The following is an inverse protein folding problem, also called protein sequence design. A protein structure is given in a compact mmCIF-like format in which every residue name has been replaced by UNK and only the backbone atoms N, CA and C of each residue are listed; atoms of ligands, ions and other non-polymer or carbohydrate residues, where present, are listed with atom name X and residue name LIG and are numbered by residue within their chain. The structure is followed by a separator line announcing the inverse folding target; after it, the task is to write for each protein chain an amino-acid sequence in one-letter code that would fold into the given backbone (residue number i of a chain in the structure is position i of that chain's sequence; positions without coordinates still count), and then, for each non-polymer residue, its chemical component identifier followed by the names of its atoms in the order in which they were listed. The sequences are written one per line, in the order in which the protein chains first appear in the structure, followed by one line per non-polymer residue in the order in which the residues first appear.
data_IF_277982597856
#
_entry.id   IF_277982597856
#
_cell.length_a   1.000
_cell.length_b   1.000
_cell.length_c   1.000
_cell.angle_alpha   90.00
_cell.angle_beta   90.00
_cell.angle_gamma   90.00
#
_symmetry.space_group_name_H-M   'P 1'
#
loop_
_entity.id
_entity.type
_entity.pdbx_description
1 polymer ?
#
# COMPACT_ATOMS: atom_id res chain seq x y z
N UNK A 1 -11.97 24.78 -20.15
CA UNK A 1 -13.03 23.37 -19.34
C UNK A 1 -11.74 22.34 -19.92
N UNK A 2 -11.06 21.90 -18.33
CA UNK A 2 -9.88 20.79 -18.09
C UNK A 2 -11.04 19.55 -18.02
N UNK A 3 -11.28 18.85 -19.16
CA UNK A 3 -11.55 17.03 -18.57
C UNK A 3 -10.16 16.18 -18.39
N UNK A 4 -9.42 16.14 -16.94
CA UNK A 4 -8.61 14.97 -17.17
C UNK A 4 -9.57 13.57 -17.36
N UNK A 5 -9.24 12.52 -18.06
CA UNK A 5 -10.04 11.13 -18.97
C UNK A 5 -9.44 10.14 -17.05
N UNK A 6 -10.50 9.92 -16.07
CA UNK A 6 -10.80 8.97 -15.35
C UNK A 6 -12.49 8.37 -15.96
N UNK A 7 -11.91 7.32 -17.14
CA UNK A 7 -12.73 6.89 -17.68
C UNK A 7 -14.12 5.83 -17.20
N UNK A 8 -15.26 6.51 -17.02
CA UNK A 8 -16.81 6.08 -16.42
C UNK A 8 -17.21 5.47 -17.21
N UNK A 9 -17.41 5.85 -18.59
CA UNK A 9 -17.31 5.15 -19.35
C UNK A 9 -17.33 5.37 -21.00
N UNK A 10 -16.46 6.46 -21.27
CA UNK A 10 -16.04 6.80 -22.95
C UNK A 10 -14.87 7.29 -22.54
N UNK A 11 -14.13 6.91 -24.01
CA UNK A 11 -12.81 8.31 -23.40
C UNK A 11 -12.86 8.89 -24.68
N UNK A 12 -12.60 9.94 -24.64
CA UNK A 12 -12.87 11.38 -25.28
C UNK A 12 -10.94 11.86 -25.45
N UNK A 13 -10.88 11.58 -26.67
CA UNK A 13 -9.45 12.39 -27.07
C UNK A 13 -9.37 13.55 -28.19
N UNK A 14 -9.03 14.23 -27.61
CA UNK A 14 -8.73 15.60 -28.31
C UNK A 14 -7.60 16.23 -29.29
N UNK A 15 -7.90 16.64 -30.25
CA UNK A 15 -6.08 16.88 -30.92
C UNK A 15 -6.20 18.32 -30.56
N UNK A 16 -4.32 18.22 -30.56
CA UNK A 16 -3.88 19.47 -30.05
C UNK A 16 -3.60 20.56 -31.25
N UNK A 17 -3.60 21.76 -30.73
CA UNK A 17 -2.65 22.89 -31.41
C UNK A 17 -1.80 22.35 -32.42
N UNK A 18 -1.06 21.53 -32.07
CA UNK A 18 0.15 21.05 -33.01
C UNK A 18 0.04 20.18 -33.87
N UNK A 19 -1.31 19.75 -33.93
CA UNK A 19 -1.76 18.59 -34.94
C UNK A 19 -1.84 16.99 -34.53
N UNK A 20 -1.51 17.14 -33.06
CA UNK A 20 -1.17 15.97 -32.33
C UNK A 20 -2.29 15.22 -32.10
N UNK A 21 -2.67 13.52 -31.70
CA UNK A 21 -3.74 13.66 -30.68
C UNK A 21 -3.42 13.30 -29.67
N UNK A 22 -3.84 14.09 -28.17
CA UNK A 22 -3.39 13.98 -26.92
C UNK A 22 -3.67 12.61 -26.42
N UNK A 23 -2.75 11.86 -26.13
CA UNK A 23 -2.38 10.42 -25.36
C UNK A 23 -3.95 9.84 -24.25
N UNK A 24 -4.47 9.03 -24.95
CA UNK A 24 -5.50 8.68 -23.89
C UNK A 24 -5.69 7.09 -23.87
N UNK A 25 -5.84 6.56 -22.56
CA UNK A 25 -6.18 4.98 -22.41
C UNK A 25 -7.81 5.12 -21.60
N UNK A 26 -7.76 4.08 -21.46
CA UNK A 26 -8.96 3.26 -20.61
C UNK A 26 -8.30 2.22 -19.66
N UNK A 27 -8.62 2.75 -18.14
CA UNK A 27 -8.11 2.08 -17.63
C UNK A 27 -9.42 0.71 -17.09
N UNK A 28 -9.11 -0.27 -16.69
CA UNK A 28 -10.09 -1.38 -16.41
C UNK A 28 -11.05 -1.04 -14.95
N UNK A 29 -11.98 -1.14 -15.10
CA UNK A 29 -12.83 -0.37 -14.21
C UNK A 29 -12.63 -1.89 -12.93
N UNK A 30 -11.82 -1.44 -11.32
CA UNK A 30 -11.48 -2.31 -10.60
C UNK A 30 -12.85 -2.49 -9.52
N UNK A 31 -12.86 -3.68 -9.42
CA UNK A 31 -14.02 -4.10 -8.07
C UNK A 31 -13.59 -4.28 -7.12
N UNK A 32 -13.93 -4.00 -5.91
CA UNK A 32 -13.11 -4.06 -4.43
C UNK A 32 -12.39 -5.25 -4.34
N UNK A 33 -11.25 -5.20 -3.06
CA UNK A 33 -10.96 -6.10 -2.58
C UNK A 33 -11.87 -6.91 -2.24
N UNK A 34 -11.02 -8.49 -2.13
CA UNK A 34 -11.79 -9.46 -1.23
C UNK A 34 -12.05 -9.37 0.22
N UNK A 35 -12.46 -10.17 0.65
CA UNK A 35 -12.23 -10.41 2.37
C UNK A 35 -10.85 -10.88 2.73
N UNK A 36 -9.44 -10.17 3.41
CA UNK A 36 -8.56 -10.78 3.53
C UNK A 36 -8.94 -12.52 4.31
N UNK A 37 -9.71 -12.35 5.08
CA UNK A 37 -10.01 -14.23 5.11
C UNK A 37 -9.97 -15.11 3.83
N UNK A 38 -10.69 -14.77 2.79
CA UNK A 38 -10.26 -15.76 1.39
C UNK A 38 -9.20 -15.91 0.88
N UNK A 39 -8.30 -14.94 1.36
CA UNK A 39 -6.41 -15.24 0.61
C UNK A 39 -6.31 -16.14 0.50
N UNK A 40 -5.84 -16.43 -0.83
CA UNK A 40 -4.99 -17.94 -0.84
C UNK A 40 -6.03 -19.04 -1.67
N UNK A 41 -7.47 -18.94 -1.26
CA UNK A 41 -8.54 -19.80 -1.29
C UNK A 41 -9.24 -19.55 -2.71
N UNK A 42 -8.40 -18.08 -3.04
CA UNK A 42 -9.06 -18.39 -4.70
C UNK A 42 -8.56 -17.35 -5.83
N UNK A 43 -8.83 -17.85 -7.10
CA UNK A 43 -8.02 -17.67 -8.17
C UNK A 43 -9.34 -16.67 -9.21
N UNK A 44 -8.69 -15.50 -9.61
CA UNK A 44 -8.77 -14.48 -10.48
C UNK A 44 -8.24 -14.66 -12.01
N UNK A 45 -8.98 -14.30 -12.80
CA UNK A 45 -8.58 -14.43 -14.28
C UNK A 45 -7.94 -13.33 -14.64
N UNK A 46 -7.93 -12.26 -14.09
CA UNK A 46 -7.37 -10.97 -14.59
C UNK A 46 -7.87 -10.09 -13.00
N UNK A 47 -7.09 -10.66 -12.03
CA UNK A 47 -7.06 -10.02 -10.36
C UNK A 47 -8.74 -9.16 -10.19
N UNK A 48 -8.43 -7.87 -10.18
CA UNK A 48 -10.05 -7.34 -10.02
C UNK A 48 -10.67 -6.35 -10.76
N UNK A 49 -9.98 -6.41 -11.92
CA UNK A 49 -10.19 -5.76 -13.15
C UNK A 49 -11.98 -6.48 -13.46
N UNK A 50 -12.54 -5.33 -14.58
CA UNK A 50 -13.74 -5.72 -15.20
C UNK A 50 -13.20 -7.41 -15.96
N UNK A 51 -14.64 -7.82 -15.41
CA UNK A 51 -15.18 -9.08 -16.37
C UNK A 51 -14.22 -10.05 -16.09
N UNK A 52 -13.54 -10.15 -15.08
CA UNK A 52 -12.19 -11.08 -14.06
C UNK A 52 -13.46 -11.96 -13.40
N UNK A 53 -13.14 -13.42 -13.71
CA UNK A 53 -13.50 -14.49 -13.05
C UNK A 53 -13.08 -14.57 -11.93
N UNK A 54 -13.12 -14.82 -10.57
CA UNK A 54 -13.15 -14.77 -9.58
C UNK A 54 -12.95 -16.51 -8.77
N UNK A 55 -13.03 -17.90 -8.81
CA UNK A 55 -13.11 -18.80 -8.19
C UNK A 55 -12.64 -19.08 -7.30
N UNK A 56 -13.37 -18.91 -5.93
CA UNK A 56 -13.08 -20.18 -4.76
C UNK A 56 -13.36 -21.28 -4.61
N UNK A 57 -11.76 -21.67 -4.35
CA UNK A 57 -11.62 -23.34 -4.18
C UNK A 57 -12.07 -23.56 -2.89
N UNK A 58 -12.80 -24.44 -2.75
CA UNK A 58 -12.95 -25.59 -1.45
C UNK A 58 -12.67 -26.64 -1.73
N UNK A 59 -12.21 -27.30 -0.43
CA UNK A 59 -11.84 -28.50 -0.07
C UNK A 59 -12.77 -29.71 -0.96
N UNK A 60 -14.12 -29.25 -1.21
CA UNK A 60 -15.27 -29.75 -1.81
C UNK A 60 -15.12 -28.89 -2.84
N UNK A 61 -15.40 -29.73 -4.07
CA UNK A 61 -15.12 -29.21 -5.37
C UNK A 61 -16.55 -28.72 -6.14
N UNK A 62 -17.62 -29.60 -5.02
CA UNK A 62 -19.14 -29.26 -5.27
C UNK A 62 -19.34 -27.97 -4.11
N UNK A 63 -18.35 -27.06 -3.59
CA UNK A 63 -18.75 -25.97 -2.81
C UNK A 63 -17.73 -24.68 -3.72
N UNK A 64 -16.89 -25.43 -4.56
CA UNK A 64 -16.31 -24.19 -5.71
C UNK A 64 -17.41 -22.87 -5.90
N UNK A 65 -17.36 -21.62 -5.83
CA UNK A 65 -17.70 -20.98 -6.39
C UNK A 65 -17.46 -19.93 -7.17
N UNK A 66 -17.84 -18.94 -8.22
CA UNK A 66 -17.28 -18.72 -9.37
C UNK A 66 -18.07 -16.52 -9.26
N UNK A 67 -17.47 -16.02 -8.56
CA UNK A 67 -18.08 -14.61 -8.94
C UNK A 67 -17.63 -13.48 -10.32
N UNK A 68 -17.84 -12.56 -10.54
CA UNK A 68 -17.30 -12.05 -11.60
C UNK A 68 -17.35 -10.24 -11.54
N UNK A 69 -16.38 -9.81 -11.62
CA UNK A 69 -16.55 -8.11 -11.26
C UNK A 69 -17.36 -7.61 -12.81
N UNK A 70 -18.68 -6.84 -12.64
CA UNK A 70 -19.14 -6.15 -13.21
C UNK A 70 -18.76 -4.76 -13.96
N UNK A 71 -19.58 -4.15 -14.63
CA UNK A 71 -19.04 -3.13 -15.45
C UNK A 71 -19.46 -1.87 -14.67
N UNK A 72 -20.10 -2.46 -13.46
CA UNK A 72 -20.55 -0.96 -12.42
C UNK A 72 -19.41 -0.83 -11.17
N UNK A 73 -18.17 -1.94 -11.32
CA UNK A 73 -16.88 -2.14 -10.55
C UNK A 73 -17.81 -2.89 -8.96
N UNK A 74 -18.50 -3.46 -9.18
CA UNK A 74 -19.26 -4.85 -8.13
C UNK A 74 -18.92 -5.90 -8.65
N UNK A 75 -19.08 -7.11 -7.67
CA UNK A 75 -18.50 -8.30 -7.71
C UNK A 75 -20.22 -8.86 -8.07
N UNK A 76 -20.72 -9.71 -8.63
CA UNK A 76 -22.31 -9.98 -8.91
C UNK A 76 -22.21 -10.87 -7.50
N UNK A 77 -21.39 -11.61 -7.09
CA UNK A 77 -22.25 -11.91 -5.80
C UNK A 77 -21.23 -11.90 -4.34
N UNK A 78 -21.22 -12.52 -3.44
CA UNK A 78 -20.01 -12.19 -1.78
C UNK A 78 -20.10 -13.67 -2.33
N UNK A 79 -18.67 -14.26 -1.75
CA UNK A 79 -18.00 -15.33 -1.72
C UNK A 79 -19.14 -16.00 -0.21
N UNK A 80 -19.09 -17.21 -0.11
CA UNK A 80 -19.12 -17.79 0.96
C UNK A 80 -18.70 -18.92 1.72
N UNK A 81 -18.67 -18.91 2.63
CA UNK A 81 -17.18 -19.77 4.01
C UNK A 81 -18.21 -21.13 3.22
N UNK A 82 -16.56 -22.18 2.59
CA UNK A 82 -16.60 -23.52 2.92
C UNK A 82 -16.78 -23.79 4.40
N UNK A 83 -17.90 -25.38 3.69
CA UNK A 83 -18.43 -25.69 5.71
C UNK A 83 -17.76 -26.88 6.51
N UNK A 84 -16.59 -26.93 6.22
CA UNK A 84 -15.51 -27.60 6.39
C UNK A 84 -13.84 -27.25 6.61
N UNK A 85 -13.75 -26.10 6.99
CA UNK A 85 -13.10 -25.15 7.75
C UNK A 85 -12.01 -25.69 9.31
N UNK A 86 -12.12 -26.68 9.86
CA UNK A 86 -12.41 -27.20 11.22
C UNK A 86 -10.97 -26.86 11.69
N UNK A 87 -9.63 -26.16 10.79
CA UNK A 87 -8.34 -26.04 11.45
C UNK A 87 -8.40 -24.45 12.05
N UNK A 88 -7.72 -24.08 12.73
CA UNK A 88 -7.29 -22.62 13.51
C UNK A 88 -5.77 -22.69 12.87
N UNK A 89 -5.59 -21.40 12.80
CA UNK A 89 -4.19 -20.66 12.18
C UNK A 89 -2.77 -21.06 13.91
N UNK A 90 -2.09 -21.28 13.58
CA UNK A 90 -1.12 -21.18 14.75
C UNK A 90 -0.82 -20.23 15.51
N UNK A 91 -0.74 -20.04 16.74
CA UNK A 91 -0.86 -18.73 17.28
C UNK A 91 0.57 -18.35 16.81
N UNK A 92 0.32 -16.75 16.27
CA UNK A 92 1.45 -15.62 15.77
C UNK A 92 2.49 -15.87 16.38
N UNK A 93 3.92 -16.31 15.49
CA UNK A 93 5.35 -16.26 16.39
C UNK A 93 5.92 -14.75 16.65
N UNK A 94 6.24 -15.33 17.58
CA UNK A 94 7.15 -13.48 18.66
C UNK A 94 8.44 -13.39 17.96
N UNK A 95 8.57 -12.24 16.65
CA UNK A 95 9.30 -12.64 16.15
C UNK A 95 8.87 -10.54 15.35
N UNK A 96 10.79 -10.47 15.33
CA UNK A 96 10.45 -9.05 14.85
C UNK A 96 9.67 -7.34 15.59
N UNK A 97 9.83 -7.95 16.65
CA UNK A 97 9.60 -6.89 17.74
C UNK A 97 7.90 -6.92 17.78
N UNK A 98 7.28 -7.54 17.35
CA UNK A 98 5.44 -7.45 17.13
C UNK A 98 5.19 -8.47 18.69
N UNK A 99 3.89 -7.75 19.14
CA UNK A 99 3.02 -8.54 19.64
C UNK A 99 1.41 -8.33 19.51
N UNK A 100 1.12 -9.66 19.51
CA UNK A 100 -0.54 -9.76 19.22
C UNK A 100 -1.65 -9.82 20.11
N UNK A 101 -2.45 -9.46 20.24
CA UNK A 101 -3.59 -9.24 20.83
C UNK A 101 -4.69 -10.01 20.12
N UNK A 102 -5.14 -11.27 20.23
CA UNK A 102 -6.12 -12.36 19.89
C UNK A 102 -7.33 -12.52 20.59
N UNK A 103 -8.24 -11.33 21.13
CA UNK A 103 -9.30 -11.65 21.76
C UNK A 103 -10.09 -13.06 21.26
N UNK A 104 -10.39 -13.25 20.03
CA UNK A 104 -11.13 -14.05 20.03
C UNK A 104 -10.48 -15.65 19.14
N UNK A 105 -9.52 -15.50 19.67
CA UNK A 105 -8.41 -16.85 19.40
C UNK A 105 -7.83 -16.74 17.92
N UNK A 106 -7.77 -18.49 17.59
CA UNK A 106 -7.53 -18.63 16.26
C UNK A 106 -7.96 -19.39 15.03
N UNK A 107 -9.31 -19.29 15.44
CA UNK A 107 -10.17 -19.92 14.60
C UNK A 107 -10.10 -19.07 12.96
N UNK A 108 -10.63 -19.65 12.04
CA UNK A 108 -10.63 -19.31 10.36
C UNK A 108 -11.95 -18.26 10.92
N UNK A 109 -10.81 -17.20 10.46
CA UNK A 109 -11.77 -15.63 10.59
C UNK A 109 -11.54 -14.86 11.41
N UNK A 110 -10.85 -15.25 12.82
CA UNK A 110 -10.48 -14.30 13.78
C UNK A 110 -9.35 -13.73 13.49
N UNK A 111 -9.24 -12.73 14.22
CA UNK A 111 -8.77 -11.24 14.30
C UNK A 111 -7.61 -11.14 15.12
N UNK A 112 -6.62 -10.65 15.02
CA UNK A 112 -5.49 -10.70 15.73
C UNK A 112 -4.69 -8.62 15.30
N UNK A 113 -4.77 -7.99 16.68
CA UNK A 113 -4.06 -6.86 16.29
C UNK A 113 -2.82 -6.40 16.81
N UNK A 114 -1.54 -6.90 15.54
CA UNK A 114 -0.55 -6.18 16.04
C UNK A 114 0.04 -5.06 16.83
N UNK A 115 0.78 -5.24 17.87
CA UNK A 115 1.80 -3.62 18.20
C UNK A 115 2.91 -4.01 18.38
N UNK A 116 3.42 -2.71 18.54
CA UNK A 116 4.68 -2.41 18.39
C UNK A 116 5.62 -2.60 20.09
N UNK A 117 6.70 -3.28 20.45
CA UNK A 117 6.97 -3.54 21.43
C UNK A 117 7.73 -1.99 22.13
N UNK A 118 7.97 -1.75 20.88
CA UNK A 118 8.46 -0.18 21.28
C UNK A 118 7.79 0.74 21.04
N UNK A 119 7.57 1.78 22.00
CA UNK A 119 7.03 2.91 22.07
C UNK A 119 7.03 4.23 20.70
N UNK A 120 6.21 4.49 19.88
CA UNK A 120 6.26 5.10 18.40
C UNK A 120 6.87 4.49 17.59
N UNK A 121 6.14 3.11 17.55
CA UNK A 121 6.57 2.29 16.29
C UNK A 121 5.70 1.87 15.38
N UNK A 122 5.26 1.86 14.73
CA UNK A 122 3.94 1.06 13.33
C UNK A 122 4.42 -0.01 12.91
N UNK A 123 3.54 -1.23 12.97
CA UNK A 123 3.54 -2.37 12.69
C UNK A 123 3.27 -2.03 11.14
N UNK A 124 4.41 -2.88 10.27
CA UNK A 124 4.24 -2.35 8.73
C UNK A 124 4.54 -3.73 8.29
N UNK A 125 3.76 -4.01 7.15
CA UNK A 125 4.24 -5.41 6.15
C UNK A 125 5.76 -4.98 5.13
N UNK A 126 7.37 -5.59 5.63
CA UNK A 126 8.15 -5.53 4.42
C UNK A 126 8.35 -6.44 3.69
N UNK A 127 9.04 -6.69 2.67
CA UNK A 127 9.34 -7.70 1.77
C UNK A 127 10.42 -8.85 2.58
N UNK A 128 10.41 -9.58 2.63
CA UNK A 128 11.08 -10.96 2.98
C UNK A 128 12.62 -10.59 2.89
N UNK A 129 13.59 -9.60 2.34
CA UNK A 129 14.85 -9.22 2.08
C UNK A 129 15.43 -8.22 2.91
N UNK A 130 14.00 -7.52 2.98
CA UNK A 130 14.02 -6.05 3.88
C UNK A 130 13.80 -6.56 5.63
N UNK A 131 13.94 -5.18 6.34
CA UNK A 131 14.55 -5.66 7.84
C UNK A 131 13.98 -4.24 8.35
N UNK A 132 13.51 -3.94 9.20
CA UNK A 132 13.22 -2.71 10.27
C UNK A 132 14.45 -1.48 9.91
N UNK A 133 15.54 -2.10 10.23
CA UNK A 133 16.94 -1.22 10.13
C UNK A 133 17.48 -0.97 8.48
N UNK A 134 16.87 -1.74 7.26
CA UNK A 134 17.07 -1.59 6.35
C UNK A 134 15.66 -0.50 5.20
N UNK A 135 14.67 -0.14 5.99
CA UNK A 135 14.08 0.33 4.92
C UNK A 135 14.71 1.82 4.60
N UNK A 136 14.26 1.80 3.39
CA UNK A 136 14.84 3.25 2.45
C UNK A 136 14.00 3.85 2.68
N UNK A 137 14.43 5.40 2.52
CA UNK A 137 13.59 6.80 2.29
C UNK A 137 12.56 6.85 1.44
N UNK A 138 12.55 6.37 0.34
CA UNK A 138 11.76 6.02 -1.29
C UNK A 138 11.09 4.63 -0.10
N UNK A 139 11.04 3.86 0.42
CA UNK A 139 9.81 2.39 0.33
C UNK A 139 8.56 3.39 1.54
N UNK A 140 7.56 2.99 1.01
CA UNK A 140 6.07 2.87 1.33
C UNK A 140 5.59 1.85 1.61
N UNK A 141 6.25 1.26 3.16
CA UNK A 141 5.56 -0.26 3.23
C UNK A 141 3.98 0.11 3.85
N UNK A 142 3.40 -0.83 3.57
CA UNK A 142 2.02 -1.01 4.50
C UNK A 142 1.81 -0.84 5.88
N UNK A 143 1.38 0.12 6.40
CA UNK A 143 0.65 0.00 7.87
C UNK A 143 -0.35 -1.27 7.91
N UNK A 144 0.29 -1.98 9.11
CA UNK A 144 -1.01 -3.18 9.07
C UNK A 144 -1.79 -3.01 10.59
N UNK A 145 -2.73 -3.25 10.51
CA UNK A 145 -4.04 -2.46 11.64
C UNK A 145 -4.33 -4.17 12.12
N UNK A 146 -4.53 -5.26 11.44
CA UNK A 146 -4.99 -5.93 12.12
C UNK A 146 -4.23 -7.73 11.32
N UNK A 147 -4.55 -8.69 11.74
CA UNK A 147 -4.41 -9.63 10.55
C UNK A 147 -5.52 -11.24 10.96
N UNK A 148 -5.89 -11.46 9.87
CA UNK A 148 -7.20 -12.20 9.96
C UNK A 148 -6.90 -14.02 9.79
N UNK A 149 -7.17 -14.95 10.07
CA UNK A 149 -7.08 -16.40 9.73
C UNK A 149 -7.57 -16.08 9.35
N UNK A 150 -7.25 -16.89 7.88
CA UNK A 150 -7.71 -17.12 6.58
C UNK A 150 -8.15 -18.46 6.22
N UNK A 151 -9.19 -19.10 5.40
CA UNK A 151 -10.07 -19.83 5.00
C UNK A 151 -8.35 -21.49 4.92
N UNK A 152 -7.38 -20.68 4.44
CA UNK A 152 -5.96 -21.60 4.09
C UNK A 152 -5.20 -22.33 5.69
N UNK A 153 -5.62 -21.46 6.84
CA UNK A 153 -5.19 -21.67 8.25
C UNK A 153 -3.77 -21.19 8.04
N UNK A 154 -3.65 -19.99 7.56
CA UNK A 154 -2.70 -19.04 7.64
C UNK A 154 -2.86 -17.47 8.37
N UNK A 155 -2.20 -16.75 8.61
CA UNK A 155 -2.51 -15.64 9.03
C UNK A 155 -2.00 -14.32 7.38
N UNK A 156 -2.96 -13.63 7.43
CA UNK A 156 -2.95 -12.37 6.25
C UNK A 156 -3.03 -11.54 6.85
N UNK A 157 -2.27 -10.02 6.76
CA UNK A 157 -0.75 -10.58 6.14
C UNK A 157 -0.34 -11.33 7.26
N UNK A 158 1.29 -12.39 6.50
CA UNK A 158 1.83 -13.32 7.38
C UNK A 158 2.64 -12.20 8.15
N UNK A 159 2.24 -12.57 9.95
CA UNK A 159 3.45 -12.66 10.60
C UNK A 159 4.67 -12.12 10.31
N UNK A 160 5.48 -13.21 9.80
CA UNK A 160 7.01 -13.02 9.70
C UNK A 160 7.52 -11.70 8.98
N UNK A 161 6.48 -11.27 7.93
CA UNK A 161 6.92 -10.16 7.53
C UNK A 161 6.54 -8.81 8.11
N UNK A 162 5.62 -9.16 9.14
CA UNK A 162 5.44 -8.03 9.66
C UNK A 162 6.58 -7.28 10.99
N UNK A 163 7.19 -5.99 10.73
CA UNK A 163 8.13 -5.43 11.55
C UNK A 163 7.71 -4.40 12.12
N UNK A 164 8.25 -3.56 13.08
CA UNK A 164 8.01 -2.69 13.49
C UNK A 164 8.69 -1.48 13.05
N UNK A 165 8.85 -0.43 12.44
CA UNK A 165 9.19 0.94 12.19
C UNK A 165 9.24 1.73 12.94
N UNK A 166 10.33 2.82 13.11
CA UNK A 166 9.30 4.46 14.03
C UNK A 166 8.32 4.86 13.07
N UNK A 167 7.52 5.32 13.85
CA UNK A 167 6.42 6.11 13.24
C UNK A 167 6.45 7.40 12.79
N UNK A 168 5.71 8.14 12.13
CA UNK A 168 5.72 9.55 12.04
C UNK A 168 5.37 10.17 12.97
N UNK A 169 6.52 11.21 13.32
CA UNK A 169 5.78 12.34 13.93
C UNK A 169 4.94 13.36 13.38
N UNK A 170 4.23 14.16 14.51
CA UNK A 170 2.75 14.91 14.11
C UNK A 170 3.26 16.21 13.71
N UNK A 171 4.44 16.49 13.45
CA UNK A 171 4.91 18.23 12.91
C UNK A 171 4.66 17.88 11.38
N UNK A 172 4.93 17.29 10.78
CA UNK A 172 4.40 16.92 9.01
C UNK A 172 3.67 18.33 8.75
N UNK A 173 4.68 18.88 7.55
CA UNK A 173 3.73 20.03 7.00
C UNK A 173 4.08 21.31 7.68
N UNK A 174 4.77 21.37 8.85
CA UNK A 174 4.63 22.78 9.89
C UNK A 174 5.88 23.50 9.24
N UNK A 175 6.72 23.27 8.55
CA UNK A 175 7.20 24.20 7.33
C UNK A 175 9.18 24.57 8.14
N UNK A 176 9.15 23.63 9.14
CA UNK A 176 10.63 22.56 9.54
C UNK A 176 11.04 21.08 8.87
N UNK A 177 11.87 21.28 8.34
CA UNK A 177 11.98 19.66 8.02
C UNK A 177 12.92 19.09 9.05
N UNK A 178 12.30 17.97 9.13
CA UNK A 178 12.14 16.83 10.34
C UNK A 178 12.71 15.47 9.85
N UNK A 179 13.52 14.93 9.99
CA UNK A 179 14.77 14.36 9.61
C UNK A 179 13.67 12.95 9.26
N UNK A 180 13.26 12.66 10.74
CA UNK A 180 12.26 11.64 11.00
C UNK A 180 11.05 11.18 9.64
N UNK A 181 10.38 12.29 9.24
CA UNK A 181 9.40 12.06 8.61
C UNK A 181 10.01 12.53 7.09
N UNK A 182 11.16 12.75 6.63
CA UNK A 182 11.95 13.22 5.41
C UNK A 182 11.73 11.94 4.64
N UNK A 183 10.66 10.86 4.88
CA UNK A 183 10.66 9.61 3.54
C UNK A 183 9.13 9.37 3.57
N UNK A 184 9.17 8.55 2.61
CA UNK A 184 7.48 8.30 1.82
C UNK A 184 6.83 8.00 2.43
N UNK A 185 7.03 6.78 3.65
CA UNK A 185 5.88 6.64 4.63
C UNK A 185 5.09 7.81 5.14
N UNK A 186 6.19 8.84 5.62
CA UNK A 186 5.66 9.95 6.11
C UNK A 186 5.92 11.25 5.33
N UNK A 187 5.45 10.87 3.92
CA UNK A 187 4.80 11.91 2.98
C UNK A 187 6.32 13.00 2.63
N UNK A 188 7.16 12.43 2.98
CA UNK A 188 8.40 13.62 2.95
C UNK A 188 8.12 14.60 3.74
N UNK A 189 7.72 14.48 4.74
CA UNK A 189 7.14 15.94 5.80
C UNK A 189 7.21 16.48 5.06
N UNK A 190 5.76 16.50 4.43
CA UNK A 190 4.92 17.17 3.90
C UNK A 190 5.65 18.51 3.00
N UNK A 191 7.11 18.11 2.66
CA UNK A 191 7.17 18.57 1.56
C UNK A 191 8.50 19.81 2.31
N UNK A 192 8.54 19.79 3.85
CA UNK A 192 9.00 21.10 4.11
C UNK A 192 10.18 20.86 4.02
N UNK A 193 11.12 19.46 3.68
CA UNK A 193 12.97 18.89 3.23
C UNK A 193 13.23 19.71 1.96
N UNK A 194 12.00 20.30 0.99
CA UNK A 194 12.11 20.56 -0.40
C UNK A 194 11.96 21.84 -0.27
N UNK A 195 12.63 22.62 -0.91
CA UNK A 195 12.92 24.55 -1.30
C UNK A 195 11.07 24.76 -2.45
N UNK A 196 11.42 23.87 -3.04
CA UNK A 196 10.17 23.68 -4.01
C UNK A 196 8.90 24.03 -3.82
N UNK A 197 8.75 23.41 -2.57
CA UNK A 197 7.24 23.10 -2.10
C UNK A 197 7.48 24.09 -0.86
N UNK A 198 8.28 25.00 -0.35
CA UNK A 198 7.76 25.82 0.99
C UNK A 198 7.99 27.33 -0.67
N UNK A 199 7.25 28.19 0.45
CA UNK A 199 6.25 29.45 -0.09
C UNK A 199 7.76 30.53 0.20
N UNK A 200 8.59 29.79 1.17
CA UNK A 200 10.24 30.75 1.10
C UNK A 200 11.16 30.57 0.26
N UNK A 201 11.09 29.56 -0.39
CA UNK A 201 12.23 29.04 -1.39
C UNK A 201 13.20 28.66 -0.16
N UNK A 202 13.12 28.12 1.00
CA UNK A 202 14.26 27.92 1.85
C UNK A 202 13.83 27.05 3.11
N UNK A 203 14.61 25.66 3.00
CA UNK A 203 14.13 24.78 3.74
C UNK A 203 14.70 25.32 5.55
N UNK A 204 13.81 24.95 6.50
CA UNK A 204 14.65 25.28 7.58
C UNK A 204 14.91 24.36 8.65
N UNK A 205 15.85 23.74 8.83
CA UNK A 205 16.64 22.81 9.68
C UNK A 205 16.04 22.29 11.22
N UNK A 206 15.37 21.43 11.84
CA UNK A 206 15.30 21.39 13.29
C UNK A 206 16.67 20.43 13.34
N UNK A 207 17.23 21.03 14.26
CA UNK A 207 18.72 20.57 14.77
C UNK A 207 19.69 21.14 14.42
N UNK A 208 20.74 21.69 14.93
CA UNK A 208 22.09 22.33 14.76
C UNK A 208 22.83 21.32 13.68
N UNK A 209 22.27 19.98 13.38
CA UNK A 209 23.72 18.97 12.99
C UNK A 209 22.72 18.24 12.32
N UNK A 210 21.61 18.64 11.40
CA UNK A 210 21.21 17.46 10.35
C UNK A 210 22.58 17.58 9.21
N UNK A 211 22.99 16.08 9.50
CA UNK A 211 24.13 15.76 8.45
C UNK A 211 23.47 15.62 7.08
N UNK A 212 24.36 16.27 5.91
CA UNK A 212 23.80 17.29 4.55
C UNK A 212 22.82 16.29 3.77
N UNK A 213 23.12 14.72 4.28
CA UNK A 213 21.87 13.90 3.69
C UNK A 213 20.82 13.80 4.08
N UNK A 214 20.41 13.83 5.43
CA UNK A 214 19.03 13.49 6.07
C UNK A 214 17.83 14.76 6.02
N UNK A 215 18.58 16.03 5.70
CA UNK A 215 17.65 17.34 5.35
C UNK A 215 17.68 17.26 3.87
N UNK A 216 18.28 16.10 2.74
CA UNK A 216 18.18 16.71 1.51
C UNK A 216 16.59 16.50 0.52
N UNK A 217 16.46 17.25 0.09
CA UNK A 217 15.02 17.01 -0.53
C UNK A 217 15.01 15.73 -1.10
N UNK A 218 14.08 14.64 -0.78
CA UNK A 218 13.93 13.24 -0.95
C UNK A 218 12.62 12.96 -2.00
N UNK A 219 11.48 14.09 -1.33
CA UNK A 219 10.56 13.66 -2.54
C UNK A 219 10.48 13.26 -3.72
N UNK A 220 10.54 12.38 -4.65
CA UNK A 220 10.42 12.42 -6.05
C UNK A 220 9.92 13.16 -6.85
N UNK A 221 8.42 14.03 -6.50
CA UNK A 221 7.40 14.90 -6.95
C UNK A 221 8.50 16.51 -6.87
N UNK A 222 9.06 16.74 -5.71
CA UNK A 222 9.64 18.19 -6.07
C UNK A 222 10.03 18.20 -7.28
N UNK A 223 10.59 19.85 -7.82
CA UNK A 223 10.74 20.23 -8.72
C UNK A 223 12.27 20.21 -8.76
N UNK A 224 13.05 19.71 -8.13
CA UNK A 224 14.36 19.32 -7.68
C UNK A 224 15.01 18.30 -8.32
N UNK A 225 14.22 17.19 -8.15
CA UNK A 225 14.02 15.96 -8.35
C UNK A 225 13.15 15.26 -9.63
N UNK A 226 11.84 16.47 -9.82
CA UNK A 226 11.74 15.88 -11.26
C UNK A 226 12.28 16.20 -12.34
N UNK A 227 13.13 17.24 -12.50
CA UNK A 227 14.22 17.73 -13.63
C UNK A 227 15.01 16.22 -13.82
N UNK A 228 15.51 15.96 -12.76
CA UNK A 228 16.07 14.56 -12.87
C UNK A 228 15.91 13.07 -13.57
N UNK A 229 14.65 13.17 -12.83
CA UNK A 229 13.58 12.20 -13.63
C UNK A 229 14.07 11.78 -14.81
N UNK A 230 13.74 13.15 -15.74
CA UNK A 230 13.29 13.49 -17.21
C UNK A 230 14.97 13.40 -17.89
N UNK A 231 16.01 13.53 -17.21
CA UNK A 231 16.80 13.36 -17.69
C UNK A 231 17.25 11.85 -18.08
N UNK A 232 16.69 11.27 -16.63
CA UNK A 232 17.87 9.79 -16.29
C UNK A 232 16.30 8.89 -17.64
N UNK A 233 15.08 8.81 -17.96
CA UNK A 233 13.97 8.37 -18.63
C UNK A 233 14.45 8.56 -20.19
N UNK A 234 15.05 10.12 -20.10
CA UNK A 234 15.88 10.53 -21.87
C UNK A 234 16.81 10.29 -22.01
N UNK A 235 17.51 9.24 -21.01
CA UNK A 235 19.16 8.76 -21.16
C UNK A 235 20.28 9.80 -21.32
N UNK A 236 20.11 10.79 -21.10
CA UNK A 236 20.97 11.89 -21.13
C UNK A 236 21.78 12.27 -19.97
N UNK A 237 22.21 11.03 -19.02
CA UNK A 237 22.96 10.75 -17.86
C UNK A 237 23.98 9.34 -18.21
#
# INVERSE_FOLDING_TARGET
MLYWTNCIRFLKVECVEGGQWEEGGCEPIPCPSLPAVYEGMFTCTNGRHYNSLCTLQCPHASENHTIRCTKDGEWTEKFTMCTRLNEACPPPPDVNRVQYACDEGFSVGAVCYPTCSAALHDPVVLANSTTADSVKHWMLPGRVQDIVCTGMTRWHPDPKLIHCIQSCEPFGGDGWCDTINNRAYCEYDGGDCCPSTLSTRKVIQFGADCDQDECTCRDPNAEENKSKAKYLEAGLL
#
